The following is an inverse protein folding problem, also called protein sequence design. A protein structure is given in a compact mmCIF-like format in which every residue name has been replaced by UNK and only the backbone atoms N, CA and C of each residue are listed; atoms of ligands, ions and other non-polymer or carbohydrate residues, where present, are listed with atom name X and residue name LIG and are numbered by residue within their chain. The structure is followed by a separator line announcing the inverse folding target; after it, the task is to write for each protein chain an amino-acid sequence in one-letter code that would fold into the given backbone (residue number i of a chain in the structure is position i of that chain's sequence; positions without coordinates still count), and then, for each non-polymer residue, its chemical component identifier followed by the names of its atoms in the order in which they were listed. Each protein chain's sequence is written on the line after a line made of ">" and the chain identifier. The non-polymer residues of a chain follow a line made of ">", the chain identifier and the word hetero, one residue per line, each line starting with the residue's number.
data_IF_325694523074
#
_entry.id   IF_325694523074
#
_cell.length_a   1.000
_cell.length_b   1.000
_cell.length_c   1.000
_cell.angle_alpha   90.00
_cell.angle_beta   90.00
_cell.angle_gamma   90.00
#
_symmetry.space_group_name_H-M   'P 1'
#
loop_
_entity.id
_entity.type
_entity.pdbx_description
1 polymer ?
#
# COMPACT_ATOMS: atom_id res chain seq x y z
N UNK A 1 -11.50 13.55 -11.22
CA UNK A 1 -12.21 13.59 -9.78
C UNK A 1 -12.65 14.58 -8.68
N UNK A 2 -13.23 14.31 -7.97
CA UNK A 2 -13.77 15.59 -6.81
C UNK A 2 -13.69 14.76 -5.37
N UNK A 3 -12.83 15.19 -4.34
CA UNK A 3 -13.05 14.65 -3.21
C UNK A 3 -14.34 15.53 -2.00
N UNK A 4 -15.23 15.08 -1.56
CA UNK A 4 -16.44 15.88 -1.22
C UNK A 4 -16.13 15.50 0.54
N UNK A 5 -16.41 16.25 1.06
CA UNK A 5 -16.43 16.34 2.80
C UNK A 5 -17.70 16.53 3.02
N UNK A 6 -18.65 15.93 3.78
CA UNK A 6 -19.80 15.74 4.41
C UNK A 6 -20.15 16.79 5.21
N UNK A 7 -20.97 17.92 5.04
CA UNK A 7 -21.74 18.39 5.98
C UNK A 7 -23.01 18.39 6.36
N UNK A 8 -23.05 18.95 7.82
CA UNK A 8 -24.17 18.91 8.09
C UNK A 8 -25.29 19.17 7.36
N UNK A 9 -26.49 18.43 7.36
CA UNK A 9 -27.83 18.84 6.68
C UNK A 9 -27.85 17.16 5.17
N UNK A 10 -26.14 17.60 4.97
CA UNK A 10 -26.25 16.00 3.54
C UNK A 10 -26.78 15.32 3.71
N UNK A 11 -27.31 14.70 2.37
CA UNK A 11 -27.74 13.28 1.63
C UNK A 11 -26.96 12.85 0.56
N UNK A 12 -27.00 11.39 0.26
CA UNK A 12 -26.15 11.34 -0.69
C UNK A 12 -27.08 11.19 -2.04
N UNK A 13 -28.53 11.52 -2.03
CA UNK A 13 -29.35 12.05 -2.95
C UNK A 13 -28.68 13.27 -3.33
N UNK A 14 -28.77 14.65 -2.38
CA UNK A 14 -28.48 15.77 -2.72
C UNK A 14 -27.13 15.77 -2.98
N UNK A 15 -26.09 14.90 -2.86
CA UNK A 15 -24.69 15.29 -3.27
C UNK A 15 -24.63 14.70 -4.41
N UNK A 16 -25.35 13.50 -4.92
CA UNK A 16 -25.25 12.89 -6.34
C UNK A 16 -26.07 14.00 -7.05
N UNK A 17 -27.19 14.66 -6.76
CA UNK A 17 -27.73 15.90 -7.42
C UNK A 17 -27.00 17.03 -7.99
N UNK A 18 -26.30 17.19 -7.02
CA UNK A 18 -25.13 18.81 -7.21
C UNK A 18 -24.21 17.96 -7.70
N UNK A 19 -23.42 16.84 -7.87
CA UNK A 19 -22.39 16.45 -8.71
C UNK A 19 -22.86 15.86 -10.12
N UNK A 20 -23.87 15.48 -10.51
CA UNK A 20 -24.50 15.01 -11.66
C UNK A 20 -23.66 13.37 -11.27
N UNK A 21 -23.90 13.02 -10.64
CA UNK A 21 -23.25 11.65 -10.72
C UNK A 21 -24.62 10.71 -10.29
N UNK A 22 -24.94 9.55 -10.73
CA UNK A 22 -25.91 8.59 -10.02
C UNK A 22 -25.10 8.12 -8.67
N UNK A 23 -26.14 8.32 -7.71
CA UNK A 23 -26.22 8.22 -6.55
C UNK A 23 -25.65 6.43 -6.36
N UNK A 24 -26.11 4.93 -7.22
CA UNK A 24 -25.31 3.76 -7.23
C UNK A 24 -23.88 3.97 -7.25
N UNK A 25 -23.25 5.12 -8.20
CA UNK A 25 -21.78 4.93 -8.74
C UNK A 25 -21.05 6.01 -7.01
N UNK A 26 -22.01 6.56 -6.41
CA UNK A 26 -21.29 7.17 -5.77
C UNK A 26 -21.11 5.94 -4.39
N UNK A 27 -21.81 5.29 -4.26
CA UNK A 27 -22.37 4.17 -2.94
C UNK A 27 -20.88 3.02 -3.24
N UNK A 28 -20.71 2.43 -4.94
CA UNK A 28 -20.25 1.61 -5.61
C UNK A 28 -18.32 1.84 -4.75
N UNK A 29 -18.04 3.18 -6.28
CA UNK A 29 -16.84 3.78 -5.73
C UNK A 29 -16.65 4.02 -3.83
N UNK A 30 -17.15 4.04 -2.85
CA UNK A 30 -16.92 4.88 -1.29
C UNK A 30 -17.02 3.43 -0.85
N UNK A 31 -17.89 2.47 -1.48
CA UNK A 31 -18.06 1.28 -0.45
C UNK A 31 -19.28 0.94 0.80
N UNK A 32 -19.84 2.46 1.10
CA UNK A 32 -20.51 3.35 2.22
C UNK A 32 -21.29 2.37 2.95
N UNK A 33 -20.59 2.06 4.23
CA UNK A 33 -21.52 0.56 5.09
C UNK A 33 -22.88 1.20 5.13
N UNK A 34 -22.90 2.34 5.35
CA UNK A 34 -24.64 3.34 5.28
C UNK A 34 -24.74 4.15 4.68
N UNK A 35 -25.04 3.77 3.36
CA UNK A 35 -25.62 5.40 2.64
C UNK A 35 -26.70 5.89 2.96
N UNK A 36 -27.21 5.65 3.82
CA UNK A 36 -28.62 6.35 4.70
C UNK A 36 -27.74 7.31 5.53
N UNK A 37 -26.36 7.11 6.15
CA UNK A 37 -26.19 7.75 7.17
C UNK A 37 -24.38 8.37 6.94
N UNK A 38 -24.68 9.29 6.24
CA UNK A 38 -23.48 9.94 6.25
C UNK A 38 -22.99 10.71 7.41
N UNK A 39 -21.69 10.84 7.75
CA UNK A 39 -21.01 11.10 8.76
C UNK A 39 -20.10 12.67 8.74
N UNK A 40 -20.72 13.62 9.15
CA UNK A 40 -20.01 15.12 8.86
C UNK A 40 -18.64 14.93 9.10
N UNK A 41 -18.01 14.97 8.10
CA UNK A 41 -16.57 15.36 7.74
C UNK A 41 -15.99 14.08 7.22
N UNK A 42 -16.64 13.12 6.92
CA UNK A 42 -16.53 11.91 6.09
C UNK A 42 -16.30 12.52 4.73
N UNK A 43 -15.25 11.86 3.89
CA UNK A 43 -15.08 11.87 2.43
C UNK A 43 -15.63 10.97 1.51
N UNK A 44 -16.21 11.69 0.54
CA UNK A 44 -16.49 10.53 -0.48
C UNK A 44 -15.53 11.17 -1.78
N UNK A 45 -14.97 9.91 -2.08
CA UNK A 45 -15.03 10.13 -3.79
C UNK A 45 -15.79 10.40 -4.67
N UNK A 46 -15.75 11.27 -5.49
CA UNK A 46 -16.64 11.54 -6.75
C UNK A 46 -16.30 11.39 -8.06
N UNK A 47 -16.04 10.07 -9.14
CA UNK A 47 -16.00 9.83 -10.27
C UNK A 47 -16.53 10.33 -10.89
N UNK A 48 -16.49 11.15 -12.48
CA UNK A 48 -17.17 11.73 -13.62
C UNK A 48 -17.51 11.12 -14.37
N UNK A 49 -17.66 10.15 -15.06
CA UNK A 49 -17.75 9.12 -16.42
C UNK A 49 -18.14 10.04 -17.20
N UNK A 50 -16.96 9.61 -18.09
CA UNK A 50 -17.18 10.83 -19.58
C UNK A 50 -17.60 9.96 -20.87
N UNK A 51 -17.02 8.15 -20.79
CA UNK A 51 -17.53 7.21 -21.92
C UNK A 51 -17.89 6.09 -20.97
N UNK A 52 -19.15 5.66 -21.38
CA UNK A 52 -19.84 4.00 -20.50
C UNK A 52 -19.48 3.20 -22.02
N UNK A 53 -20.31 2.12 -21.15
CA UNK A 53 -20.82 0.69 -22.67
C UNK A 53 -21.22 0.08 -22.10
N UNK A 54 -22.44 0.11 -23.07
CA UNK A 54 -23.62 -1.01 -22.46
C UNK A 54 -23.08 -2.75 -22.43
N UNK A 55 -23.36 -3.31 -21.66
CA UNK A 55 -23.07 -4.46 -21.99
C UNK A 55 -24.33 -5.52 -23.02
N UNK A 56 -23.83 -5.80 -23.80
CA UNK A 56 -24.17 -6.88 -24.96
C UNK A 56 -24.07 -8.18 -24.63
N UNK A 57 -25.46 -8.98 -25.25
CA UNK A 57 -24.80 -10.44 -25.24
C UNK A 57 -24.24 -10.77 -25.77
N UNK A 58 -23.49 -12.10 -24.97
CA UNK A 58 -21.96 -12.39 -25.79
C UNK A 58 -20.78 -11.73 -25.62
N UNK A 59 -20.96 -10.04 -24.82
CA UNK A 59 -19.89 -9.77 -24.32
C UNK A 59 -18.78 -10.45 -22.99
N UNK A 60 -17.72 -10.37 -23.24
CA UNK A 60 -17.30 -10.89 -22.14
C UNK A 60 -15.93 -9.42 -21.69
N UNK A 61 -15.65 -9.41 -20.03
CA UNK A 61 -14.77 -8.24 -20.01
C UNK A 61 -13.58 -8.28 -20.57
N UNK A 62 -13.21 -9.14 -21.20
CA UNK A 62 -11.46 -9.32 -22.07
C UNK A 62 -12.16 -8.88 -23.23
N UNK A 63 -12.99 -9.11 -24.30
CA UNK A 63 -13.53 -8.86 -25.64
C UNK A 63 -14.20 -7.15 -25.35
N UNK A 64 -14.78 -6.65 -24.01
CA UNK A 64 -14.82 -4.43 -24.31
C UNK A 64 -13.44 -4.05 -23.79
N UNK A 65 -12.50 -4.64 -23.17
CA UNK A 65 -11.38 -4.41 -22.75
C UNK A 65 -10.73 -4.09 -23.65
N UNK A 66 -10.54 -5.27 -25.26
CA UNK A 66 -10.02 -5.15 -26.15
C UNK A 66 -10.72 -4.07 -27.16
N UNK A 67 -12.19 -4.16 -27.42
CA UNK A 67 -12.61 -3.43 -28.28
C UNK A 67 -12.56 -1.67 -27.80
N UNK A 68 -12.47 -0.98 -26.72
CA UNK A 68 -12.10 0.17 -26.14
C UNK A 68 -10.72 0.80 -25.76
N UNK A 69 -9.85 -0.62 -26.57
CA UNK A 69 -8.10 -0.15 -26.46
C UNK A 69 -7.94 -0.04 -25.02
N UNK A 70 -8.10 -0.71 -24.13
CA UNK A 70 -7.81 -0.44 -22.43
C UNK A 70 -7.64 -1.84 -21.91
N UNK A 71 -6.40 -1.88 -21.32
CA UNK A 71 -5.82 -2.92 -20.52
C UNK A 71 -7.53 -3.72 -19.49
N UNK A 72 -7.45 -4.98 -19.43
CA UNK A 72 -8.13 -5.59 -18.80
C UNK A 72 -8.38 -5.14 -17.05
N UNK A 73 -7.23 -4.69 -16.45
CA UNK A 73 -6.46 -3.96 -15.28
C UNK A 73 -7.69 -2.53 -15.26
N UNK A 74 -7.35 -2.16 -16.33
CA UNK A 74 -7.46 -0.50 -16.46
C UNK A 74 -9.66 -0.62 -16.35
N UNK A 75 -10.14 -1.58 -17.38
CA UNK A 75 -11.83 -1.71 -17.05
C UNK A 75 -11.90 -2.34 -16.10
N UNK A 76 -10.97 -2.83 -15.00
CA UNK A 76 -11.40 -3.24 -13.65
C UNK A 76 -11.15 -2.26 -12.55
N UNK A 77 -10.10 -1.23 -12.42
CA UNK A 77 -10.35 -0.11 -11.82
C UNK A 77 -11.45 0.74 -12.34
N UNK A 78 -11.66 1.12 -13.74
CA UNK A 78 -12.60 1.72 -13.87
C UNK A 78 -14.05 1.00 -13.02
N UNK A 79 -14.19 -0.04 -12.60
CA UNK A 79 -15.88 -0.73 -12.43
C UNK A 79 -15.32 -1.06 -11.31
N UNK A 80 -15.06 -0.76 -10.08
CA UNK A 80 -14.97 -1.67 -8.83
C UNK A 80 -16.51 -1.91 -8.13
N UNK A 81 -17.51 -2.09 -9.36
CA UNK A 81 -18.51 -3.15 -8.97
C UNK A 81 -18.45 -4.62 -9.19
N UNK A 82 -17.44 -4.93 -10.17
CA UNK A 82 -17.27 -5.80 -10.89
C UNK A 82 -16.18 -6.77 -10.22
N UNK A 83 -15.84 -6.33 -8.62
CA UNK A 83 -15.28 -6.63 -7.82
C UNK A 83 -14.14 -7.75 -7.95
N UNK A 84 -13.17 -7.14 -9.04
CA UNK A 84 -12.36 -8.29 -9.56
C UNK A 84 -12.80 -9.57 -10.49
N UNK A 85 -14.02 -9.69 -10.80
CA UNK A 85 -14.56 -10.90 -11.01
C UNK A 85 -15.17 -10.19 -12.33
N UNK A 86 -14.38 -11.41 -13.70
CA UNK A 86 -14.95 -11.23 -14.91
C UNK A 86 -16.38 -11.28 -15.34
N UNK A 87 -17.26 -11.66 -14.67
CA UNK A 87 -18.41 -12.07 -14.59
C UNK A 87 -19.70 -10.67 -15.38
N UNK A 88 -20.11 -10.18 -16.57
CA UNK A 88 -20.72 -9.53 -17.22
C UNK A 88 -22.33 -9.96 -17.40
N UNK A 89 -23.23 -8.99 -16.80
CA UNK A 89 -24.26 -9.34 -17.57
C UNK A 89 -24.98 -8.40 -18.80
N UNK A 90 -25.48 -8.36 -19.46
CA UNK A 90 -26.68 -7.61 -20.47
C UNK A 90 -27.39 -6.66 -19.67
N UNK A 91 -27.28 -5.24 -20.58
CA UNK A 91 -27.81 -4.25 -19.74
C UNK A 91 -26.88 -3.81 -18.37
N UNK A 92 -25.89 -4.22 -17.88
CA UNK A 92 -25.23 -3.25 -17.09
C UNK A 92 -24.00 -2.40 -17.82
N UNK A 93 -24.15 -1.13 -17.29
CA UNK A 93 -22.92 -0.36 -17.93
C UNK A 93 -21.61 -0.36 -17.06
N UNK A 94 -21.13 -0.32 -17.85
CA UNK A 94 -19.74 -0.12 -18.03
C UNK A 94 -19.09 1.57 -17.75
N UNK A 95 -18.02 1.49 -17.06
CA UNK A 95 -17.43 3.02 -17.02
C UNK A 95 -16.09 2.21 -18.22
N UNK A 96 -15.57 3.00 -19.34
CA UNK A 96 -14.70 3.18 -19.82
C UNK A 96 -13.52 4.18 -19.81
N UNK A 97 -14.16 5.41 -19.27
CA UNK A 97 -13.41 6.66 -19.54
C UNK A 97 -13.95 7.68 -18.13
N UNK A 98 -13.05 8.14 -17.31
CA UNK A 98 -13.90 8.95 -16.60
C UNK A 98 -13.05 10.76 -17.03
N UNK A 99 -13.80 11.47 -16.40
CA UNK A 99 -13.29 12.73 -17.33
C UNK A 99 -11.73 13.08 -16.40
N UNK A 100 -10.91 14.00 -17.58
CA UNK A 100 -9.41 14.40 -16.99
C UNK A 100 -8.71 13.18 -17.67
N UNK A 101 -7.38 13.46 -17.50
CA UNK A 101 -6.25 12.80 -17.92
C UNK A 101 -5.75 12.41 -17.15
N UNK A 102 -5.07 10.89 -17.06
CA UNK A 102 -4.46 10.45 -16.27
C UNK A 102 -2.92 10.94 -16.14
N UNK A 103 -2.34 10.98 -14.68
CA UNK A 103 -1.24 11.83 -14.76
C UNK A 103 0.26 11.18 -14.76
N UNK A 104 0.86 11.08 -13.94
CA UNK A 104 2.28 10.20 -14.97
C UNK A 104 2.30 9.08 -14.29
N UNK A 105 3.34 8.14 -15.19
CA UNK A 105 3.13 6.56 -14.49
C UNK A 105 3.66 6.02 -13.29
N UNK A 106 3.19 5.44 -12.42
CA UNK A 106 3.73 5.24 -11.23
C UNK A 106 3.82 3.72 -10.97
N UNK A 107 4.88 3.28 -10.16
CA UNK A 107 5.03 1.86 -9.40
C UNK A 107 3.98 1.83 -8.30
N UNK A 108 3.27 0.92 -8.08
CA UNK A 108 2.42 0.92 -6.79
C UNK A 108 2.45 -0.81 -6.20
N UNK A 109 3.61 -0.95 -5.23
CA UNK A 109 3.15 -2.05 -4.42
C UNK A 109 2.66 -2.17 -3.69
N UNK A 110 2.26 -3.44 -2.85
CA UNK A 110 1.42 -3.40 -1.34
C UNK A 110 1.78 -5.15 -0.48
N UNK A 111 2.23 -4.78 0.34
CA UNK A 111 2.16 -6.13 0.71
C UNK A 111 1.07 -6.56 1.55
N UNK A 112 0.49 -7.98 1.92
CA UNK A 112 -0.26 -8.51 2.19
C UNK A 112 0.39 -10.29 2.97
N UNK A 113 -0.28 -10.46 3.90
CA UNK A 113 -0.31 -11.79 4.54
C UNK A 113 -1.26 -12.71 3.90
N UNK A 114 -0.56 -13.74 3.96
CA UNK A 114 -1.51 -15.36 3.41
C UNK A 114 -2.23 -15.48 3.84
N UNK A 115 -2.91 -14.52 5.19
CA UNK A 115 -4.52 -15.35 5.74
C UNK A 115 -5.27 -13.56 5.11
N UNK A 116 -5.13 -12.93 3.96
CA UNK A 116 -5.83 -11.44 3.53
C UNK A 116 -7.03 -12.10 3.05
N UNK A 117 -8.22 -11.72 3.37
CA UNK A 117 -9.46 -11.35 2.68
C UNK A 117 -9.29 -11.96 1.52
N UNK A 118 -9.88 -13.12 0.78
CA UNK A 118 -9.55 -13.03 -0.72
C UNK A 118 -10.26 -12.37 -1.76
N UNK A 119 -11.52 -11.75 -1.08
CA UNK A 119 -12.26 -10.40 -2.25
C UNK A 119 -11.80 -9.35 -1.74
N UNK A 120 -11.18 -8.64 -0.32
CA UNK A 120 -10.31 -7.54 -0.53
C UNK A 120 -8.89 -7.89 -1.83
N UNK A 121 -8.32 -8.76 -1.30
CA UNK A 121 -7.34 -9.18 -2.36
C UNK A 121 -7.70 -8.65 -3.66
N UNK A 122 -8.74 -9.52 -4.56
CA UNK A 122 -9.44 -10.10 -5.82
C UNK A 122 -9.90 -8.32 -6.04
N UNK A 123 -10.03 -7.69 -5.67
CA UNK A 123 -10.51 -6.11 -5.64
C UNK A 123 -9.63 -5.22 -5.68
N UNK A 124 -8.58 -5.68 -4.85
CA UNK A 124 -7.13 -4.67 -5.06
C UNK A 124 -6.35 -4.68 -5.94
N UNK A 125 -6.10 -6.15 -6.70
CA UNK A 125 -5.13 -6.77 -7.15
C UNK A 125 -4.58 -5.55 -8.22
N UNK A 126 -5.83 -5.00 -8.89
CA UNK A 126 -5.88 -4.31 -10.33
C UNK A 126 -5.25 -2.98 -10.04
N UNK A 127 -5.10 -2.50 -8.80
CA UNK A 127 -4.62 -1.35 -8.92
C UNK A 127 -2.97 -1.43 -8.36
N UNK A 128 -2.07 -2.54 -8.53
CA UNK A 128 -0.74 -2.75 -8.14
C UNK A 128 -0.19 -3.20 -9.36
N UNK A 129 1.40 -2.47 -9.12
CA UNK A 129 2.05 -2.66 -9.84
C UNK A 129 3.05 -4.45 -9.11
N UNK A 130 2.87 -4.47 -7.99
CA UNK A 130 3.44 -5.55 -7.44
C UNK A 130 2.42 -5.70 -6.16
N UNK A 131 2.31 -6.97 -5.65
CA UNK A 131 1.58 -7.38 -4.30
C UNK A 131 3.07 -7.90 -3.76
N UNK A 132 3.61 -8.08 -2.70
CA UNK A 132 4.34 -8.73 -2.03
C UNK A 132 4.20 -9.48 -0.69
N UNK A 133 3.86 -10.77 -0.65
CA UNK A 133 3.58 -11.73 0.20
C UNK A 133 4.51 -11.37 1.45
N UNK A 134 3.93 -10.95 2.64
CA UNK A 134 4.61 -11.00 3.77
C UNK A 134 4.53 -11.66 4.58
N UNK A 135 6.18 -13.33 5.12
CA UNK A 135 7.61 -12.52 4.56
C UNK A 135 8.48 -14.01 4.42
N UNK A 136 8.97 -14.22 3.60
CA UNK A 136 9.61 -15.04 4.62
C UNK A 136 10.71 -14.95 5.25
N UNK A 137 11.27 -15.82 6.11
CA UNK A 137 12.30 -15.19 7.15
C UNK A 137 13.74 -16.13 6.87
N UNK A 138 14.60 -16.31 7.75
CA UNK A 138 15.85 -16.87 7.68
C UNK A 138 16.27 -17.82 8.80
N UNK A 139 16.77 -18.87 8.71
CA UNK A 139 17.40 -19.77 9.27
C UNK A 139 18.73 -19.62 9.58
N UNK A 140 19.35 -19.59 10.77
CA UNK A 140 21.34 -20.02 11.01
C UNK A 140 21.96 -20.14 10.05
N UNK A 141 21.36 -21.56 9.16
CA UNK A 141 22.28 -22.32 8.56
C UNK A 141 21.52 -21.72 6.75
N UNK A 142 21.06 -20.34 6.49
CA UNK A 142 20.78 -19.82 5.64
C UNK A 142 19.34 -20.30 4.78
N UNK A 143 18.86 -21.34 5.09
CA UNK A 143 17.25 -21.93 4.85
C UNK A 143 16.37 -20.39 4.82
N UNK A 144 15.45 -20.55 3.76
CA UNK A 144 14.08 -20.14 4.57
C UNK A 144 13.41 -20.50 4.77
N UNK A 145 12.81 -19.58 6.28
CA UNK A 145 11.38 -20.48 6.65
C UNK A 145 9.99 -19.90 6.06
N UNK A 146 9.37 -21.09 5.43
CA UNK A 146 8.31 -21.11 4.25
C UNK A 146 7.24 -19.98 4.88
N UNK A 147 6.69 -19.39 3.79
CA UNK A 147 5.68 -19.27 3.13
C UNK A 147 4.48 -19.38 2.62
N UNK A 148 3.11 -19.45 2.77
CA UNK A 148 1.96 -19.96 2.46
C UNK A 148 1.37 -18.73 1.18
N UNK A 149 2.47 -18.52 0.11
CA UNK A 149 2.17 -17.15 -0.40
C UNK A 149 1.47 -17.79 -1.98
N UNK A 150 1.66 -18.92 -2.27
CA UNK A 150 1.59 -19.35 -3.93
C UNK A 150 -0.40 -18.74 -4.12
N UNK A 151 -1.55 -19.13 -2.99
CA UNK A 151 -2.57 -18.23 -3.50
C UNK A 151 -2.52 -16.97 -3.61
N UNK A 152 -1.38 -15.85 -3.42
CA UNK A 152 -1.54 -14.79 -3.31
C UNK A 152 -0.59 -14.15 -4.71
N UNK A 153 0.25 -15.56 -5.10
CA UNK A 153 0.78 -14.96 -6.48
C UNK A 153 0.03 -15.49 -7.23
N UNK A 154 -0.77 -16.39 -6.81
CA UNK A 154 -1.77 -17.05 -8.20
C UNK A 154 -2.63 -16.08 -8.83
N UNK A 155 -3.65 -15.25 -7.90
CA UNK A 155 -4.83 -14.05 -7.89
C UNK A 155 -3.82 -13.19 -8.70
N UNK A 156 -2.70 -12.44 -8.34
CA UNK A 156 -1.77 -11.63 -8.79
C UNK A 156 -1.55 -11.84 -10.58
N UNK A 157 -1.17 -13.08 -10.85
CA UNK A 157 -1.05 -13.24 -11.66
C UNK A 157 -2.42 -13.47 -12.67
N UNK A 158 -3.40 -13.76 -12.32
CA UNK A 158 -4.12 -14.05 -13.45
C UNK A 158 -5.39 -12.56 -13.26
N UNK A 159 -4.89 -11.69 -13.04
CA UNK A 159 -5.44 -10.13 -12.97
C UNK A 159 -4.12 -9.35 -13.84
N UNK A 160 -2.55 -9.53 -14.02
CA UNK A 160 -1.47 -9.07 -14.44
C UNK A 160 -1.00 -8.02 -13.18
N UNK A 161 -0.84 -8.65 -12.15
CA UNK A 161 -0.21 -8.03 -11.02
C UNK A 161 1.06 -8.92 -10.89
N UNK A 162 2.23 -8.21 -10.99
CA UNK A 162 3.59 -9.14 -10.69
C UNK A 162 3.62 -9.31 -8.98
N UNK A 163 4.37 -10.34 -8.34
CA UNK A 163 4.68 -10.59 -7.11
C UNK A 163 6.27 -10.37 -7.02
N UNK A 164 6.49 -9.66 -5.87
CA UNK A 164 7.64 -9.66 -5.29
C UNK A 164 8.01 -11.13 -3.78
N UNK A 165 9.01 -11.22 -3.66
CA UNK A 165 9.60 -11.71 -2.99
C UNK A 165 10.06 -10.98 -1.43
N UNK A 166 9.69 -10.89 -0.45
CA UNK A 166 9.87 -10.10 0.65
C UNK A 166 10.71 -11.62 1.33
N UNK A 167 12.15 -10.66 1.55
CA UNK A 167 12.61 -11.37 2.82
C UNK A 167 13.09 -10.37 3.67
N UNK A 168 13.20 -10.95 4.94
CA UNK A 168 13.13 -10.32 6.78
C UNK A 168 14.57 -11.30 7.27
N UNK A 169 14.79 -10.42 8.03
CA UNK A 169 15.29 -11.20 9.70
C UNK A 169 14.33 -11.61 10.39
N UNK A 170 12.93 -11.52 10.24
CA UNK A 170 12.17 -12.40 11.13
C UNK A 170 12.86 -14.31 11.09
N UNK A 171 12.28 -14.37 12.46
CA UNK A 171 12.52 -15.96 12.96
C UNK A 171 11.14 -17.21 13.16
N UNK A 172 11.79 -17.66 12.87
CA UNK A 172 10.25 -19.02 12.95
C UNK A 172 9.11 -18.65 14.07
N UNK A 173 10.10 -17.97 15.09
CA UNK A 173 8.83 -17.31 16.13
C UNK A 173 8.34 -16.00 15.91
N UNK A 174 8.35 -15.49 14.53
CA UNK A 174 7.88 -13.93 14.18
C UNK A 174 8.21 -12.76 14.73
N UNK A 175 9.26 -12.39 15.43
CA UNK A 175 10.56 -11.56 15.67
C UNK A 175 11.68 -10.84 14.71
N UNK A 176 12.00 -10.10 14.27
CA UNK A 176 13.25 -9.56 14.04
C UNK A 176 14.06 -9.87 14.70
N UNK A 177 14.88 -10.44 14.32
CA UNK A 177 16.60 -10.61 14.61
C UNK A 177 17.92 -10.20 14.40
N UNK A 178 18.11 -8.98 15.31
CA UNK A 178 19.23 -8.11 14.81
C UNK A 178 20.98 -9.48 14.84
N UNK A 179 20.73 -10.22 15.87
CA UNK A 179 21.90 -11.37 15.64
C UNK A 179 21.93 -12.50 14.53
N UNK A 180 20.74 -12.70 13.92
CA UNK A 180 20.18 -13.25 12.77
C UNK A 180 20.91 -12.87 11.56
N UNK A 181 20.68 -11.33 11.66
CA UNK A 181 21.25 -10.09 10.57
C UNK A 181 22.55 -10.00 10.71
N UNK A 182 23.21 -9.73 11.75
CA UNK A 182 24.57 -9.72 11.96
C UNK A 182 25.29 -10.76 11.69
N UNK A 183 24.24 -11.97 11.86
CA UNK A 183 25.10 -13.56 11.07
C UNK A 183 25.42 -13.81 9.53
N UNK A 184 24.09 -13.38 9.08
CA UNK A 184 24.06 -12.94 7.85
C UNK A 184 24.76 -12.33 7.06
N UNK A 185 25.07 -10.94 7.57
CA UNK A 185 25.74 -9.97 7.11
C UNK A 185 27.56 -10.07 6.84
N UNK A 186 27.68 -10.87 8.11
CA UNK A 186 29.26 -11.04 8.13
C UNK A 186 29.10 -12.59 7.97
N UNK A 187 28.71 -13.72 7.63
CA UNK A 187 29.22 -14.82 6.77
C UNK A 187 29.51 -14.44 5.34
N UNK A 188 30.29 -14.90 4.86
CA UNK A 188 30.32 -15.32 3.37
C UNK A 188 29.76 -16.43 2.41
N UNK A 189 30.02 -17.67 3.38
CA UNK A 189 29.62 -18.72 3.06
C UNK A 189 27.50 -18.90 3.10
N UNK A 190 27.41 -18.41 4.48
CA UNK A 190 26.36 -18.24 4.88
C UNK A 190 25.14 -17.10 3.38
N UNK A 191 26.05 -16.17 3.26
CA UNK A 191 25.43 -15.37 2.12
C UNK A 191 25.20 -16.06 0.80
N UNK A 192 26.12 -16.95 0.49
CA UNK A 192 25.98 -17.91 -0.88
C UNK A 192 24.64 -18.90 -0.72
N UNK A 193 24.71 -19.73 0.53
CA UNK A 193 23.25 -20.21 0.92
C UNK A 193 22.05 -19.55 0.40
N UNK A 194 22.03 -18.38 1.43
CA UNK A 194 20.52 -17.45 1.18
C UNK A 194 20.34 -17.10 -0.05
N UNK A 195 21.35 -16.71 -0.86
CA UNK A 195 21.40 -16.02 -2.40
C UNK A 195 20.95 -17.74 -2.94
N UNK A 196 21.49 -18.46 -2.61
CA UNK A 196 20.88 -19.93 -3.87
C UNK A 196 19.58 -19.91 -3.67
N UNK A 197 19.36 -20.17 -2.40
CA UNK A 197 17.69 -20.27 -1.83
C UNK A 197 16.77 -19.41 -2.35
N UNK A 198 17.21 -18.34 -2.05
CA UNK A 198 16.38 -17.11 -2.58
C UNK A 198 15.99 -17.12 -4.16
N UNK A 199 17.16 -17.47 -5.31
CA UNK A 199 16.92 -17.62 -6.51
C UNK A 199 16.41 -18.77 -6.85
N UNK A 200 16.52 -19.70 -6.38
CA UNK A 200 15.33 -21.36 -6.34
C UNK A 200 14.03 -20.88 -6.24
N UNK A 201 13.99 -19.96 -4.88
CA UNK A 201 12.41 -19.56 -5.06
C UNK A 201 11.70 -18.46 -5.75
N UNK A 202 12.58 -17.91 -6.35
CA UNK A 202 11.85 -16.58 -7.12
C UNK A 202 11.77 -17.59 -8.28
N UNK A 203 12.79 -18.22 -9.00
CA UNK A 203 12.25 -18.36 -10.29
C UNK A 203 11.51 -20.03 -9.97
N UNK A 204 11.14 -20.66 -9.05
CA UNK A 204 10.28 -21.93 -8.72
C UNK A 204 8.67 -21.14 -8.80
N UNK A 205 8.61 -20.07 -7.93
CA UNK A 205 7.25 -19.68 -7.74
C UNK A 205 6.35 -18.36 -8.24
N UNK A 206 7.53 -18.00 -9.82
CA UNK A 206 7.41 -16.99 -10.23
C UNK A 206 7.03 -15.54 -10.06
N UNK A 207 8.54 -15.22 -8.82
CA UNK A 207 8.85 -14.27 -8.55
C UNK A 207 9.29 -12.99 -9.30
N UNK A 208 9.02 -11.59 -9.53
CA UNK A 208 9.46 -10.74 -10.48
C UNK A 208 10.28 -10.00 -10.20
N UNK A 209 10.87 -10.23 -8.73
CA UNK A 209 12.17 -9.01 -8.00
C UNK A 209 11.74 -9.72 -6.68
N UNK A 210 12.82 -9.14 -5.71
CA UNK A 210 13.48 -9.30 -4.32
C UNK A 210 13.20 -8.13 -3.70
N UNK A 211 12.41 -8.15 -2.49
CA UNK A 211 12.37 -6.76 -1.40
C UNK A 211 12.79 -7.19 -0.25
N UNK A 212 14.01 -6.68 0.32
CA UNK A 212 14.25 -6.98 1.17
C UNK A 212 14.03 -5.96 2.71
N UNK A 213 14.02 -6.27 3.55
CA UNK A 213 13.67 -5.59 4.65
C UNK A 213 13.93 -6.44 5.96
N UNK A 214 15.20 -5.55 6.39
CA UNK A 214 16.04 -6.03 7.29
C UNK A 214 16.22 -4.70 8.67
N UNK A 215 15.24 -5.03 9.33
CA UNK A 215 14.94 -3.85 10.40
C UNK A 215 15.78 -4.27 11.67
N UNK A 216 16.53 -2.91 12.51
CA UNK A 216 16.74 -3.10 13.71
C UNK A 216 18.60 -2.99 13.43
N UNK A 217 19.46 -3.35 12.37
CA UNK A 217 20.31 -3.79 11.80
C UNK A 217 21.45 -3.19 12.95
N UNK A 218 22.13 -3.99 13.16
CA UNK A 218 23.45 -2.55 14.52
C UNK A 218 24.25 -1.37 13.25
N UNK A 219 24.82 -0.70 14.41
CA UNK A 219 25.22 0.23 13.78
C UNK A 219 26.44 -0.07 13.16
N UNK A 220 27.44 -1.14 13.48
CA UNK A 220 28.51 -1.67 12.69
C UNK A 220 28.38 -2.52 11.46
N UNK A 221 26.93 -2.70 11.63
CA UNK A 221 26.64 -3.76 10.33
C UNK A 221 26.14 -2.64 8.87
N UNK A 222 26.14 -1.30 9.03
CA UNK A 222 25.67 -0.99 7.98
C UNK A 222 26.19 -0.77 6.38
N UNK A 223 27.44 -0.78 6.61
CA UNK A 223 28.46 -1.24 5.53
C UNK A 223 28.30 -2.26 5.00
N UNK A 224 28.57 -3.90 5.67
CA UNK A 224 27.95 -4.96 5.65
C UNK A 224 26.84 -5.36 4.95
N UNK A 225 25.66 -4.54 5.35
CA UNK A 225 24.33 -4.95 4.82
C UNK A 225 24.11 -4.02 3.62
N UNK A 226 24.88 -2.82 3.14
CA UNK A 226 24.91 -2.27 1.41
C UNK A 226 25.64 -3.56 0.81
N UNK A 227 26.76 -4.14 0.98
CA UNK A 227 27.83 -4.80 0.53
C UNK A 227 26.69 -6.11 0.18
N UNK A 228 26.00 -6.24 1.44
CA UNK A 228 25.00 -7.75 1.13
C UNK A 228 23.91 -7.76 -0.14
N UNK A 229 23.59 -5.91 -0.29
CA UNK A 229 22.78 -5.70 -1.16
C UNK A 229 22.81 -5.54 -2.27
N UNK A 230 23.98 -5.07 -2.78
CA UNK A 230 24.98 -5.22 -3.62
C UNK A 230 25.27 -6.54 -4.40
N UNK A 231 25.69 -7.44 -3.49
CA UNK A 231 25.69 -9.19 -3.37
C UNK A 231 24.45 -9.33 -4.34
N UNK A 232 23.61 -9.27 -3.77
CA UNK A 232 22.11 -9.86 -4.20
C UNK A 232 21.61 -8.78 -5.78
N UNK A 233 21.81 -7.90 -5.10
CA UNK A 233 21.81 -7.40 -6.98
C UNK A 233 22.55 -7.54 -8.36
N UNK A 234 23.93 -8.10 -7.61
CA UNK A 234 24.63 -8.45 -9.03
C UNK A 234 24.19 -10.46 -9.24
N UNK A 235 23.54 -10.75 -8.55
CA UNK A 235 23.68 -12.20 -8.80
C UNK A 235 22.61 -12.13 -9.46
N UNK A 236 21.19 -11.56 -8.77
CA UNK A 236 19.89 -11.15 -9.44
C UNK A 236 19.51 -10.52 -10.45
N UNK A 237 20.40 -9.76 -10.68
CA UNK A 237 20.03 -8.74 -11.71
C UNK A 237 20.27 -9.02 -13.26
N UNK A 238 21.06 -9.99 -13.40
CA UNK A 238 21.63 -11.00 -15.13
C UNK A 238 20.10 -11.47 -15.38
N UNK A 239 19.61 -12.12 -14.04
CA UNK A 239 18.17 -13.33 -14.23
C UNK A 239 17.25 -12.25 -14.19
N UNK A 240 16.87 -10.81 -14.38
CA UNK A 240 15.83 -9.91 -14.63
C UNK A 240 15.09 -9.81 -13.15
N UNK A 241 15.84 -10.21 -11.96
CA UNK A 241 15.40 -9.93 -11.28
C UNK A 241 15.84 -8.46 -10.25
N UNK A 242 15.08 -7.28 -9.69
CA UNK A 242 15.46 -6.26 -9.22
C UNK A 242 15.21 -6.21 -7.70
N UNK A 243 16.05 -5.63 -7.16
CA UNK A 243 16.35 -5.86 -5.13
C UNK A 243 16.01 -4.61 -5.34
N UNK A 244 14.54 -4.26 -4.15
CA UNK A 244 14.12 -3.31 -3.71
C UNK A 244 14.82 -3.41 -1.53
N UNK A 245 15.16 -2.87 -1.23
CA UNK A 245 15.42 -2.02 -0.03
C UNK A 245 14.28 -1.27 0.69
N UNK A 246 14.11 -1.63 1.76
CA UNK A 246 13.58 -1.16 2.98
C UNK A 246 14.03 -0.03 3.75
N UNK A 247 13.96 1.19 3.84
CA UNK A 247 14.74 2.00 4.75
C UNK A 247 13.86 2.14 6.19
N UNK A 248 13.95 2.30 7.07
CA UNK A 248 13.65 3.26 8.00
C UNK A 248 13.33 4.00 8.09
N UNK A 249 12.23 5.49 8.48
CA UNK A 249 12.51 6.66 8.29
C UNK A 249 13.40 8.01 9.01
N UNK A 250 14.29 7.63 8.35
CA UNK A 250 15.56 8.73 8.34
C UNK A 250 14.98 10.59 7.88
N UNK A 251 15.24 11.51 9.17
CA UNK A 251 15.52 12.34 8.68
C UNK A 251 16.77 13.12 8.66
N UNK A 252 18.30 12.74 9.21
CA UNK A 252 19.34 13.22 8.72
C UNK A 252 20.05 11.68 8.90
N UNK A 253 21.47 12.14 8.47
CA UNK A 253 22.29 10.82 8.46
C UNK A 253 22.98 10.34 10.25
N UNK A 254 22.98 11.13 10.98
CA UNK A 254 23.18 10.93 12.01
C UNK A 254 22.41 10.75 13.21
N UNK A 255 21.15 10.09 12.61
CA UNK A 255 19.81 10.14 13.54
C UNK A 255 20.37 8.68 14.26
N UNK A 256 20.63 8.86 15.34
CA UNK A 256 20.55 7.87 16.70
C UNK A 256 19.36 6.95 16.61
N UNK A 257 19.76 5.70 16.79
CA UNK A 257 18.38 4.43 17.52
C UNK A 257 18.88 3.53 16.70
N UNK A 258 18.40 1.86 17.57
CA UNK A 258 18.48 0.94 16.66
C UNK A 258 17.99 0.88 15.42
N UNK A 259 16.99 1.22 15.14
CA UNK A 259 16.23 1.38 14.34
C UNK A 259 16.67 1.99 12.45
N UNK A 260 17.66 3.15 13.24
CA UNK A 260 18.27 3.92 11.59
C UNK A 260 19.72 3.89 11.29
N UNK A 261 20.40 4.05 12.69
CA UNK A 261 21.89 3.51 12.48
C UNK A 261 22.50 2.28 11.12
N UNK A 262 21.57 1.08 11.44
CA UNK A 262 22.14 0.25 10.35
C UNK A 262 21.95 0.92 8.74
N UNK A 263 21.02 1.64 8.70
CA UNK A 263 20.74 2.17 7.40
C UNK A 263 21.70 3.55 6.83
N UNK A 264 22.21 2.86 6.06
CA UNK A 264 23.44 3.99 5.20
C UNK A 264 22.34 4.22 4.28
N UNK A 265 21.63 5.16 3.76
CA UNK A 265 20.70 5.69 3.10
C UNK A 265 21.45 5.87 2.04
N UNK A 266 22.73 6.35 1.77
CA UNK A 266 23.66 6.36 0.53
C UNK A 266 24.13 5.12 -0.03
N UNK A 267 25.09 3.91 0.60
CA UNK A 267 25.11 3.00 0.51
C UNK A 267 24.07 2.01 -0.34
N UNK A 268 22.79 1.60 1.07
CA UNK A 268 21.82 1.00 0.46
C UNK A 268 20.84 1.55 -1.44
N UNK A 269 21.13 3.08 -1.37
CA UNK A 269 20.83 3.41 -2.37
C UNK A 269 21.12 3.70 -3.33
N UNK A 270 23.04 3.30 -3.58
CA UNK A 270 23.45 2.86 -4.25
C UNK A 270 23.79 1.25 -4.64
N UNK A 271 23.51 0.48 -3.75
CA UNK A 271 23.41 -0.92 -3.97
C UNK A 271 22.11 -1.45 -4.16
N UNK A 272 21.07 -0.75 -4.05
CA UNK A 272 19.50 -1.67 -4.31
C UNK A 272 19.29 -0.94 -5.78
N UNK A 273 18.11 -1.58 -6.48
CA UNK A 273 17.58 -1.05 -7.92
C UNK A 273 16.44 0.19 -7.53
N UNK A 274 16.05 0.26 -6.19
CA UNK A 274 14.62 0.47 -5.89
C UNK A 274 14.77 0.72 -4.19
N UNK A 275 14.13 1.60 -3.60
CA UNK A 275 14.12 1.86 -2.37
C UNK A 275 12.66 2.19 -1.44
N UNK A 276 12.41 1.63 -0.83
CA UNK A 276 11.07 2.09 0.02
C UNK A 276 11.23 2.16 1.18
N UNK A 277 10.32 3.60 1.23
CA UNK A 277 10.51 4.47 2.29
C UNK A 277 10.22 4.17 3.69
N UNK A 278 9.87 3.58 4.74
CA UNK A 278 8.97 3.08 5.36
C UNK A 278 8.35 4.49 6.02
N UNK A 279 7.55 5.43 5.77
CA UNK A 279 7.41 6.84 5.98
C UNK A 279 5.96 6.66 6.38
N UNK A 280 5.99 6.27 7.85
CA UNK A 280 4.42 5.44 8.79
C UNK A 280 4.86 5.18 9.79
N UNK A 281 4.10 4.84 11.09
CA UNK A 281 3.97 4.51 12.60
C UNK A 281 4.88 5.43 13.67
N UNK A 282 4.89 7.12 13.33
CA UNK A 282 4.94 8.18 14.25
C UNK A 282 3.55 7.70 15.06
N UNK A 283 2.38 7.64 14.75
CA UNK A 283 1.21 7.23 15.79
C UNK A 283 1.16 5.81 15.68
N UNK A 284 1.51 5.65 16.18
CA UNK A 284 1.53 3.79 16.48
C UNK A 284 1.04 3.14 17.56
N UNK A 285 0.73 1.60 17.73
CA UNK A 285 0.40 1.07 18.70
C UNK A 285 0.52 1.14 20.04
N UNK A 286 1.34 1.40 20.31
CA UNK A 286 2.04 1.82 21.56
C UNK A 286 2.54 3.37 22.16
N UNK A 287 2.45 3.77 20.94
CA UNK A 287 2.55 5.88 21.39
C UNK A 287 1.48 5.96 21.58
N UNK A 288 1.63 7.29 21.70
CA UNK A 288 0.39 8.15 22.40
C UNK A 288 -0.74 8.54 20.70
N UNK A 289 -1.15 8.59 21.25
CA UNK A 289 -2.17 9.14 19.74
C UNK A 289 -2.19 9.88 19.13
N UNK A 290 -1.73 10.29 17.58
CA UNK A 290 -1.56 10.69 16.97
C UNK A 290 -1.71 10.47 15.08
N UNK A 291 -1.46 11.13 14.32
CA UNK A 291 -1.37 10.56 12.89
C UNK A 291 -0.35 9.77 12.71
N UNK A 292 -1.17 8.66 11.75
CA UNK A 292 -0.09 7.28 11.59
C UNK A 292 1.20 7.88 10.81
N UNK A 293 0.74 8.88 9.84
CA UNK A 293 2.03 9.64 8.98
C UNK A 293 1.58 10.95 8.72
N UNK A 294 2.07 12.03 9.97
CA UNK A 294 1.60 12.88 9.81
C UNK A 294 2.88 13.68 8.32
N UNK A 295 1.92 14.65 7.37
CA UNK A 295 2.50 15.11 6.13
C UNK A 295 4.07 16.09 6.56
N UNK A 296 4.20 16.56 7.21
CA UNK A 296 5.68 17.58 7.34
C UNK A 296 6.98 16.03 7.72
N UNK A 297 6.54 15.21 8.68
CA UNK A 297 7.57 14.06 8.94
C UNK A 297 7.50 13.10 7.67
N UNK A 298 6.90 12.77 7.12
CA UNK A 298 7.20 11.80 6.05
C UNK A 298 7.67 13.02 4.75
N UNK A 299 6.99 14.18 4.35
CA UNK A 299 8.06 15.16 3.84
C UNK A 299 9.54 15.47 3.87
N UNK A 300 9.89 15.49 5.69
CA UNK A 300 11.25 15.19 6.01
C UNK A 300 12.13 14.64 5.59
N UNK A 301 11.31 12.86 5.91
CA UNK A 301 12.08 11.85 5.06
C UNK A 301 12.64 11.80 3.87
N UNK A 302 11.27 12.53 3.08
CA UNK A 302 11.41 12.20 1.54
C UNK A 302 12.73 13.24 1.26
N UNK A 303 12.62 14.27 1.66
CA UNK A 303 13.52 15.47 1.41
C UNK A 303 15.31 14.80 2.29
N UNK A 304 15.34 14.41 2.98
CA UNK A 304 16.55 13.92 3.68
C UNK A 304 17.06 12.39 2.47
N UNK A 305 16.48 11.44 1.71
CA UNK A 305 15.91 10.36 1.62
C UNK A 305 16.87 11.33 0.03
N UNK A 306 16.30 12.45 -0.65
CA UNK A 306 16.81 12.92 -2.09
C UNK A 306 17.98 13.29 -2.01
N UNK A 307 18.63 13.41 -0.56
CA UNK A 307 19.99 13.78 -0.70
C UNK A 307 21.00 13.26 -0.80
N UNK A 308 20.14 11.77 -0.20
CA UNK A 308 21.36 10.86 -0.14
C UNK A 308 21.04 9.42 -1.14
N UNK A 309 19.68 9.51 -2.12
CA UNK A 309 19.45 8.84 -3.06
C UNK A 309 18.30 9.11 -4.47
N UNK A 310 18.68 8.92 -5.45
CA UNK A 310 18.13 9.56 -7.14
C UNK A 310 16.73 9.14 -6.63
N UNK A 311 15.98 10.00 -6.83
CA UNK A 311 14.21 10.33 -7.14
C UNK A 311 13.54 9.36 -7.81
N UNK A 312 14.09 9.02 -8.74
CA UNK A 312 13.63 7.84 -9.54
C UNK A 312 13.95 6.37 -9.12
N UNK A 313 14.40 5.97 -7.37
CA UNK A 313 14.75 5.33 -7.33
C UNK A 313 13.31 5.16 -6.08
N UNK A 314 12.90 5.60 -5.37
CA UNK A 314 12.26 6.01 -4.40
C UNK A 314 10.59 5.61 -4.31
N UNK A 315 10.50 4.69 -3.67
CA UNK A 315 8.94 4.58 -3.70
C UNK A 315 8.51 5.28 -1.46
N UNK A 316 7.37 6.33 -2.29
CA UNK A 316 6.86 6.14 -0.86
C UNK A 316 5.79 5.50 -0.21
N UNK A 317 6.09 5.26 1.24
CA UNK A 317 5.73 4.47 2.21
C UNK A 317 4.09 5.27 2.26
N UNK A 318 3.12 4.64 2.30
CA UNK A 318 1.53 4.98 2.48
C UNK A 318 0.53 4.11 3.54
N UNK A 319 0.38 4.19 5.09
CA UNK A 319 -0.27 3.38 6.03
C UNK A 319 -2.13 3.18 5.32
N UNK A 320 -2.37 2.14 4.99
CA UNK A 320 -3.81 1.92 4.79
C UNK A 320 -4.73 1.59 6.12
N UNK A 321 -4.33 2.70 7.29
CA UNK A 321 -4.94 1.60 8.51
C UNK A 321 -4.71 3.04 9.21
N UNK A 322 -5.64 3.30 10.48
CA UNK A 322 -5.54 4.14 11.54
C UNK A 322 -5.52 3.25 13.12
N UNK A 323 -5.95 4.14 13.70
CA UNK A 323 -5.85 3.43 15.59
C UNK A 323 -6.70 4.41 15.95
N UNK A 324 -7.26 3.27 16.65
CA UNK A 324 -8.10 3.86 17.99
C UNK A 324 -7.44 3.51 19.61
N UNK A 325 -7.06 4.59 19.79
CA UNK A 325 -6.82 4.97 21.46
C UNK A 325 -7.51 4.72 22.78
N UNK A 326 -7.89 4.02 23.67
CA UNK A 326 -8.38 4.27 24.82
C UNK A 326 -7.88 5.24 25.29
N UNK A 327 -8.57 6.41 26.06
CA UNK A 327 -7.74 7.51 27.13
C UNK A 327 -7.91 7.45 28.36
N UNK A 328 -7.32 7.94 29.30
CA UNK A 328 -5.57 8.30 29.08
C UNK A 328 -4.84 7.20 28.46
N UNK A 329 -3.68 7.95 27.75
CA UNK A 329 -2.51 6.99 27.00
C UNK A 329 -1.66 6.83 28.40
N UNK A 330 -1.31 5.91 28.70
CA UNK A 330 -0.10 5.32 29.69
C UNK A 330 0.50 4.59 29.15
N UNK A 331 1.77 5.39 29.17
CA UNK A 331 3.17 4.67 28.17
C UNK A 331 3.15 2.78 28.99
N UNK A 332 4.03 2.25 27.93
CA UNK A 332 3.91 0.91 28.95
C UNK A 332 2.75 0.63 29.09
N UNK A 333 1.44 0.67 29.02
CA UNK A 333 0.58 0.18 29.38
C UNK A 333 -0.81 0.39 28.61
N UNK A 334 -1.14 1.57 27.93
CA UNK A 334 -1.47 1.37 27.08
C UNK A 334 -1.49 0.73 25.52
N UNK A 335 -2.39 0.99 24.81
CA UNK A 335 -2.59 -0.56 23.49
C UNK A 335 -3.26 0.43 22.33
N UNK A 336 -3.21 0.59 21.27
CA UNK A 336 -4.33 1.20 20.19
C UNK A 336 -4.29 -0.27 19.54
N UNK A 337 -5.55 -0.13 18.97
CA UNK A 337 -6.36 -1.01 18.14
C UNK A 337 -6.20 -0.78 16.77
N UNK A 338 -5.42 -1.26 16.02
CA UNK A 338 -5.34 -1.00 14.41
C UNK A 338 -6.70 -1.27 13.85
N UNK A 339 -7.04 -0.13 13.14
CA UNK A 339 -8.32 -0.44 12.46
C UNK A 339 -8.59 0.34 11.00
N UNK A 340 -9.37 -0.29 10.09
CA UNK A 340 -9.22 0.01 8.44
C UNK A 340 -10.33 1.78 8.90
N UNK A 341 -9.64 2.40 7.90
CA UNK A 341 -10.26 3.57 7.48
C UNK A 341 -12.45 3.66 7.37
N UNK A 342 -12.52 2.38 6.74
CA UNK A 342 -13.90 2.25 6.81
C UNK A 342 -14.97 1.64 8.09
N UNK A 343 -14.14 1.88 8.74
CA UNK A 343 -14.25 1.08 10.21
C UNK A 343 -14.44 2.39 11.10
N UNK A 344 -13.52 2.87 11.01
CA UNK A 344 -12.90 4.61 11.81
C UNK A 344 -14.55 4.96 11.30
N UNK A 345 -14.91 5.52 10.08
CA UNK A 345 -16.15 6.04 9.47
C UNK A 345 -17.47 5.50 10.26
N UNK A 346 -17.33 3.98 10.84
CA UNK A 346 -18.16 3.17 11.00
C UNK A 346 -18.50 3.41 12.54
N UNK A 347 -17.49 3.67 13.34
CA UNK A 347 -17.50 4.70 14.48
C UNK A 347 -17.54 5.53 14.92
N UNK A 348 -17.69 6.63 13.91
CA UNK A 348 -17.87 8.02 14.35
C UNK A 348 -19.40 7.55 13.91
N UNK A 349 -20.01 7.55 12.78
CA UNK A 349 -21.28 7.43 13.02
C UNK A 349 -21.89 6.43 14.17
N UNK A 350 -21.61 5.64 14.56
CA UNK A 350 -22.11 4.79 15.72
C UNK A 350 -22.07 5.37 16.53
N UNK A 351 -21.11 6.47 17.37
CA UNK A 351 -20.82 7.33 18.48
C UNK A 351 -20.82 8.99 18.05
N UNK A 352 -22.01 8.92 16.87
CA UNK A 352 -22.53 10.57 16.57
C UNK A 352 -21.48 10.86 16.52
N UNK A 353 -20.30 10.78 16.20
CA UNK A 353 -18.71 11.99 16.29
C UNK A 353 -18.80 12.46 14.80
N UNK A 354 -18.55 13.92 14.85
CA UNK A 354 -17.78 14.06 13.74
C UNK A 354 -16.70 14.06 13.50
N UNK A 355 -16.07 13.82 12.51
CA UNK A 355 -14.59 13.83 11.96
C UNK A 355 -13.98 15.07 11.84
N UNK A 356 -12.66 15.27 12.65
CA UNK A 356 -12.30 16.40 11.99
C UNK A 356 -11.01 16.12 11.31
N UNK A 357 -10.11 17.19 10.79
CA UNK A 357 -9.39 16.81 9.83
C UNK A 357 -8.39 18.13 10.43
N UNK A 358 -7.08 17.54 10.54
CA UNK A 358 -5.75 18.13 11.29
C UNK A 358 -5.21 18.57 9.61
N UNK A 359 -5.59 19.80 9.37
CA UNK A 359 -4.77 20.39 8.25
C UNK A 359 -2.49 20.71 8.40
N UNK A 360 -2.45 20.61 9.17
CA UNK A 360 -0.80 20.59 9.48
C UNK A 360 -0.35 18.60 9.24
N UNK A 361 -1.15 17.96 10.08
CA UNK A 361 -0.96 16.81 10.07
C UNK A 361 -1.26 16.46 8.62
N UNK A 362 -2.59 16.80 7.87
CA UNK A 362 -2.94 15.85 6.79
C UNK A 362 -3.43 14.83 7.18
N UNK A 363 -4.20 14.90 8.23
CA UNK A 363 -4.34 13.66 8.32
C UNK A 363 -6.35 13.60 9.54
N UNK A 364 -7.46 12.63 8.72
CA UNK A 364 -8.73 12.69 10.03
C UNK A 364 -8.55 12.04 11.56
N UNK A 365 -9.34 12.75 12.03
CA UNK A 365 -9.30 12.11 13.12
C UNK A 365 -10.61 12.78 14.31
N UNK A 366 -10.82 11.97 15.15
CA UNK A 366 -12.27 12.21 16.25
C UNK A 366 -12.03 11.31 17.76
N UNK A 367 -12.82 12.18 18.86
CA UNK A 367 -13.23 11.54 19.70
C UNK A 367 -14.44 11.07 20.19
N UNK A 368 -14.36 10.08 20.79
CA UNK A 368 -15.92 9.33 21.49
C UNK A 368 -15.49 8.55 22.76
N UNK A 369 -16.78 8.29 23.34
CA UNK A 369 -16.67 7.48 24.69
C UNK A 369 -17.58 6.34 24.75
N UNK A 370 -16.81 5.76 24.92
CA UNK A 370 -17.69 3.90 24.65
C UNK A 370 -18.81 3.47 25.66
N UNK A 371 -19.09 2.75 25.79
CA UNK A 371 -20.43 2.20 26.26
C UNK A 371 -19.96 2.13 27.81
N UNK A 372 -18.73 1.81 28.12
CA UNK A 372 -18.11 1.56 29.42
C UNK A 372 -17.78 2.93 30.03
N UNK A 373 -18.11 4.39 30.09
CA UNK A 373 -17.57 5.61 30.05
C UNK A 373 -15.86 5.65 29.53
N UNK A 374 -15.22 4.99 29.03
CA UNK A 374 -13.98 5.10 28.17
C UNK A 374 -13.59 6.58 27.23
N UNK A 375 -13.02 6.99 27.19
CA UNK A 375 -12.95 7.96 25.98
C UNK A 375 -11.72 7.83 24.93
N UNK A 376 -11.97 7.71 23.94
CA UNK A 376 -11.14 7.12 22.85
C UNK A 376 -10.67 8.35 22.07
N UNK A 377 -9.47 8.16 21.13
CA UNK A 377 -9.04 9.26 20.13
C UNK A 377 -8.46 7.84 19.03
N UNK A 378 -9.28 8.35 17.91
CA UNK A 378 -9.24 7.86 16.68
C UNK A 378 -7.99 8.90 15.86
N UNK A 379 -7.18 8.51 15.19
CA UNK A 379 -6.69 8.84 13.48
C UNK A 379 -6.41 8.04 12.48
N UNK A 380 -6.89 8.16 11.50
CA UNK A 380 -7.01 7.39 10.59
C UNK A 380 -6.70 7.78 9.03
N UNK A 381 -6.92 7.27 8.05
CA UNK A 381 -6.54 8.24 7.27
C UNK A 381 -8.29 7.98 5.81
N UNK A 382 -7.98 9.12 5.37
CA UNK A 382 -9.41 9.15 4.03
C UNK A 382 -8.78 10.15 2.75
N UNK A 383 -9.27 10.03 1.85
CA UNK A 383 -9.25 10.20 0.46
C UNK A 383 -8.34 11.72 0.54
N UNK A 384 -8.60 12.58 1.62
CA UNK A 384 -8.02 13.79 1.59
C UNK A 384 -6.63 13.70 1.92
N UNK A 385 -6.45 12.99 2.65
CA UNK A 385 -4.53 12.52 3.43
C UNK A 385 -4.01 11.69 2.41
N UNK A 386 -4.85 10.70 1.88
CA UNK A 386 -4.18 10.09 0.80
C UNK A 386 -3.66 10.87 -0.42
N UNK A 387 -4.79 11.63 -1.14
CA UNK A 387 -4.15 12.67 -1.85
C UNK A 387 -3.02 13.92 -1.70
N UNK A 388 -2.85 13.93 -0.48
CA UNK A 388 -1.99 14.88 -0.10
C UNK A 388 -0.73 13.89 -0.02
N UNK A 389 -0.47 12.95 0.51
CA UNK A 389 0.90 12.06 0.23
C UNK A 389 0.97 11.45 -1.09
N UNK A 390 0.20 11.20 -1.63
CA UNK A 390 0.67 10.52 -2.83
C UNK A 390 0.45 12.00 -4.13
N UNK A 391 0.33 13.33 -3.79
CA UNK A 391 1.14 14.02 -4.34
C UNK A 391 2.31 14.33 -4.26
N UNK A 392 3.14 14.13 -2.77
CA UNK A 392 4.73 14.36 -3.11
C UNK A 392 5.21 13.32 -4.36
N UNK A 393 4.75 12.55 -4.78
CA UNK A 393 5.72 11.54 -5.98
C UNK A 393 5.90 12.69 -7.07
N UNK A 394 4.26 13.12 -7.69
CA UNK A 394 5.00 14.39 -8.63
C UNK A 394 5.68 15.26 -8.58
N UNK A 395 5.56 16.11 -7.05
CA UNK A 395 6.08 17.29 -6.35
C UNK A 395 7.63 16.63 -6.43
N UNK A 396 8.04 15.36 -5.97
CA UNK A 396 9.53 15.20 -6.09
C UNK A 396 10.07 14.26 -6.77
N UNK A 397 8.92 13.65 -8.07
CA UNK A 397 9.75 12.69 -9.01
C UNK A 397 10.04 11.55 -8.21
N UNK A 398 9.17 11.16 -7.60
CA UNK A 398 9.34 10.19 -7.15
C UNK A 398 9.20 8.99 -8.41
N UNK A 399 9.18 7.54 -7.81
CA UNK A 399 9.10 6.42 -8.60
C UNK A 399 7.62 5.87 -8.58
N UNK A 400 7.36 5.76 -7.21
CA UNK A 400 5.66 5.35 -6.85
C UNK A 400 5.92 5.07 -5.53
N UNK A 401 4.16 4.27 -4.90
CA UNK A 401 4.47 4.13 -3.71
C UNK A 401 4.34 2.74 -3.44
N UNK A 402 4.88 2.21 -1.89
CA UNK A 402 4.60 1.07 -1.01
C UNK A 402 3.55 1.29 0.17
N UNK A 403 2.54 -0.10 -0.17
CA UNK A 403 1.42 0.20 0.80
C UNK A 403 1.30 -0.68 1.96
N UNK A 404 1.69 -0.10 3.47
CA UNK A 404 1.58 -1.09 4.48
C UNK A 404 -0.07 -1.03 5.21
N UNK A 405 -0.92 -1.93 4.79
CA UNK A 405 -1.13 -3.65 4.22
C UNK A 405 -2.48 -2.98 3.72
N UNK A 406 -2.67 -4.34 3.18
CA UNK A 406 -3.21 -4.77 2.21
C UNK A 406 -4.77 -5.20 2.99
N UNK A 407 -4.54 -5.94 4.11
CA UNK A 407 -5.34 -6.35 5.03
C UNK A 407 -6.63 -5.61 5.74
N UNK A 408 -7.05 -4.26 5.11
CA UNK A 408 -7.50 -3.58 6.07
C UNK A 408 -8.76 -2.82 4.60
N UNK A 409 -9.68 -2.64 4.73
CA UNK A 409 -10.22 -1.93 3.36
C UNK A 409 -10.36 -0.38 2.90
N UNK A 410 -9.67 -0.09 2.02
CA UNK A 410 -9.70 1.42 2.24
C UNK A 410 -10.06 1.85 0.67
N UNK A 411 -11.42 1.68 -0.20
CA UNK A 411 -11.64 2.06 -1.59
C UNK A 411 -10.96 3.26 -1.96
N UNK A 412 -11.65 4.60 -1.33
CA UNK A 412 -11.19 5.71 -1.40
C UNK A 412 -9.91 5.90 -1.84
N UNK A 413 -8.39 5.20 -1.32
CA UNK A 413 -6.91 5.19 -1.57
C UNK A 413 -7.16 4.37 -2.91
N UNK A 414 -7.64 3.44 -3.61
CA UNK A 414 -6.81 3.23 -4.47
C UNK A 414 -8.10 4.08 -5.64
N UNK A 415 -9.10 4.78 -5.62
CA UNK A 415 -9.51 5.82 -6.47
C UNK A 415 -8.83 7.10 -6.37
N UNK A 416 -8.30 7.34 -5.56
CA UNK A 416 -7.60 8.53 -5.43
C UNK A 416 -6.42 8.33 -5.84
N UNK A 417 -5.34 7.08 -6.03
CA UNK A 417 -4.50 6.90 -6.65
C UNK A 417 -4.81 6.45 -8.24
N UNK A 418 -5.74 5.82 -8.75
CA UNK A 418 -6.29 5.54 -9.81
C UNK A 418 -6.60 7.17 -10.66
N UNK A 419 -6.83 7.64 -10.24
CA UNK A 419 -7.18 9.53 -10.13
C UNK A 419 -5.96 10.18 -10.93
N UNK A 420 -5.12 10.24 -9.99
CA UNK A 420 -4.00 10.80 -10.08
C UNK A 420 -2.56 10.55 -10.78
N UNK A 421 -2.82 8.62 -11.08
CA UNK A 421 -1.89 8.32 -11.53
C UNK A 421 -2.36 6.99 -12.64
N UNK A 422 -0.99 6.84 -14.10
CA UNK A 422 -1.11 5.99 -14.85
C UNK A 422 -0.05 4.80 -13.60
N UNK A 423 -0.60 3.71 -13.28
CA UNK A 423 -0.18 2.36 -12.59
C UNK A 423 0.45 1.58 -13.68
N UNK A 424 1.43 1.84 -13.49
CA UNK A 424 2.25 1.06 -14.42
C UNK A 424 1.58 -0.84 -14.47
N UNK A 425 1.94 -1.13 -15.32
CA UNK A 425 1.49 -2.98 -16.05
C UNK A 425 2.96 -3.33 -16.16
N UNK A 426 3.36 -4.45 -15.03
CA UNK A 426 3.81 -5.74 -15.51
C UNK A 426 3.99 -6.46 -16.89
N UNK A 427 4.66 -6.49 -17.90
CA UNK A 427 4.23 -7.61 -19.21
C UNK A 427 3.89 -8.83 -18.56
N UNK A 428 2.86 -9.62 -18.50
CA UNK A 428 2.89 -11.01 -18.61
C UNK A 428 3.85 -11.67 -19.49
N UNK A 429 4.37 -12.62 -18.78
CA UNK A 429 4.80 -13.67 -19.22
C UNK A 429 4.09 -14.06 -20.57
N UNK A 430 4.61 -14.27 -21.89
CA UNK A 430 3.81 -14.46 -22.97
C UNK A 430 3.75 -15.63 -22.94
N UNK A 431 2.19 -15.75 -23.03
CA UNK A 431 1.83 -17.21 -23.46
C UNK A 431 0.08 -17.02 -22.26
N UNK A 432 -0.30 -15.75 -21.68
CA UNK A 432 -1.72 -15.66 -21.27
C UNK A 432 -2.33 -15.10 -22.36
N UNK A 433 -2.32 -14.57 -22.90
CA UNK A 433 -3.28 -13.91 -24.41
C UNK A 433 -3.72 -14.78 -25.11
N UNK A 434 -3.64 -16.31 -24.77
CA UNK A 434 -4.20 -17.22 -25.44
C UNK A 434 -5.19 -18.04 -24.69
N UNK A 435 -6.30 -17.86 -23.75
CA UNK A 435 -7.34 -18.68 -23.42
C UNK A 435 -8.45 -17.74 -23.46
#
# INVERSE_FOLDING_TARGET
>A
MEIYVVQPGDNLFGIAQAFGVPMSHIIEDNRLPNPSLLVVGQTLVIRFPEEVYTVQPGDTLASVALQSGLSLRQLYRNNPILEGQPTLYPGQTLVLRYQGSPGPSVTVNSYAYPFINQSLLQRTLPFLTYLTPFTYGIQEDGELVSLDDEPLIAMGRAVGTAALMHLSTLTESGNFSNDLANLVLNDLSLQEVLIDNVLTTLQTKGYSGLDVDFEFIFPQDALPYAAFIRRLRDRLNPLGYPVIVALAPKTSSDQPGLLYEGHSYRDLGEAANRVFLMTYEWGYTYGPPMAVAPLPNVRAVVEYALTEIPAEKLWLGVPNYGYDWPLPFLQGKTRATSISPQYAVSLAARYRSSISYDETAQAPWFRYTDENGTKHEVWFEDARSIRAKLSLIPEYGLDGAGYWNLMRPFPQNWLVLDSLFTIRETPLPAGLLRS
#
